data_IF_547721810457
#
_entry.id   IF_547721810457
#
_cell.length_a   1.000
_cell.length_b   1.000
_cell.length_c   1.000
_cell.angle_alpha   90.00
_cell.angle_beta   90.00
_cell.angle_gamma   90.00
#
_symmetry.space_group_name_H-M   'P 1'
#
loop_
_entity.id
_entity.type
_entity.pdbx_description
1 polymer ?
#
# COMPACT_ATOMS: atom_id res chain seq x y z
N UNK A 1 -12.06 12.82 25.12
CA UNK A 1 -10.72 11.64 24.20
C UNK A 1 -11.21 12.46 23.24
N UNK A 2 -10.43 12.83 22.34
CA UNK A 2 -10.51 13.59 21.22
C UNK A 2 -9.61 12.91 20.27
N UNK A 3 -10.60 11.88 19.20
CA UNK A 3 -10.11 11.53 18.31
C UNK A 3 -9.52 12.31 17.30
N UNK A 4 -7.59 11.85 17.27
CA UNK A 4 -7.03 12.55 16.05
C UNK A 4 -7.34 11.45 15.13
N UNK A 5 -8.17 12.17 13.99
CA UNK A 5 -8.15 11.46 12.88
C UNK A 5 -7.25 12.37 11.59
N UNK A 6 -5.90 11.98 11.72
CA UNK A 6 -4.94 12.84 10.93
C UNK A 6 -5.07 12.22 9.43
N UNK A 7 -5.76 12.91 8.64
CA UNK A 7 -6.11 12.37 7.02
C UNK A 7 -5.35 13.22 6.86
N UNK A 8 -4.08 12.27 6.46
CA UNK A 8 -3.10 13.02 5.31
C UNK A 8 -3.72 12.47 3.72
N UNK A 9 -4.15 13.55 3.00
CA UNK A 9 -4.50 13.76 1.79
C UNK A 9 -3.08 13.89 0.98
N UNK A 10 -2.66 12.81 0.05
CA UNK A 10 -1.95 12.72 -1.13
C UNK A 10 -3.08 12.87 -2.28
N UNK A 11 -2.48 14.55 -2.92
CA UNK A 11 -3.28 14.54 -4.38
C UNK A 11 -1.67 14.57 -5.18
N UNK A 12 -1.78 13.24 -6.17
CA UNK A 12 -0.75 13.34 -7.28
C UNK A 12 -1.19 13.56 -8.06
N UNK A 13 -0.96 14.39 -9.10
CA UNK A 13 -1.17 14.98 -10.65
C UNK A 13 -0.41 14.17 -11.11
N UNK A 14 -1.43 12.91 -11.45
CA UNK A 14 -1.04 11.87 -13.09
C UNK A 14 -0.82 13.42 -13.82
N UNK A 15 0.38 14.02 -14.32
CA UNK A 15 0.51 14.27 -15.68
C UNK A 15 1.37 12.84 -16.80
N UNK A 16 0.42 12.81 -17.41
CA UNK A 16 0.46 11.66 -18.64
C UNK A 16 1.73 12.33 -19.16
N UNK A 17 2.95 11.05 -18.99
CA UNK A 17 3.83 11.40 -19.85
C UNK A 17 3.63 10.89 -21.18
N UNK A 18 2.73 10.58 -21.43
CA UNK A 18 1.78 9.64 -22.79
C UNK A 18 1.83 10.33 -23.98
N UNK A 19 1.64 11.38 -23.76
CA UNK A 19 0.78 12.68 -24.45
C UNK A 19 1.91 13.32 -25.10
N UNK A 20 3.01 13.58 -24.70
CA UNK A 20 4.63 13.81 -25.50
C UNK A 20 4.75 13.15 -26.60
N UNK A 21 4.95 11.47 -26.40
CA UNK A 21 4.93 11.07 -27.94
C UNK A 21 4.45 11.25 -28.82
N UNK A 22 2.85 11.63 -28.70
CA UNK A 22 1.79 11.46 -30.03
C UNK A 22 1.93 12.78 -30.86
N UNK A 23 2.56 13.89 -30.33
CA UNK A 23 2.77 15.15 -30.84
C UNK A 23 3.77 15.19 -31.98
N UNK A 24 4.57 14.39 -31.84
CA UNK A 24 6.22 14.44 -33.21
C UNK A 24 5.58 13.92 -34.42
N UNK A 25 4.42 13.29 -34.35
CA UNK A 25 4.42 12.68 -36.25
C UNK A 25 3.12 13.27 -36.30
N UNK A 26 3.11 14.21 -37.44
CA UNK A 26 1.85 14.45 -38.31
C UNK A 26 2.63 16.40 -38.57
N UNK A 27 3.57 16.75 -39.63
CA UNK A 27 3.95 18.08 -39.89
C UNK A 27 3.70 17.83 -41.29
N UNK A 28 2.38 18.37 -42.05
CA UNK A 28 2.50 18.51 -43.09
C UNK A 28 1.04 17.65 -44.25
N UNK A 29 0.49 18.66 -43.72
CA UNK A 29 -1.04 19.73 -45.14
C UNK A 29 -2.14 20.69 -44.55
N UNK A 30 -1.98 21.53 -45.49
CA UNK A 30 -3.32 22.37 -44.60
C UNK A 30 -4.35 22.49 -45.55
N UNK A 31 -5.43 22.56 -44.40
CA UNK A 31 -6.45 22.14 -45.15
C UNK A 31 -7.68 23.24 -43.76
N UNK A 32 -8.37 24.40 -44.34
CA UNK A 32 -8.92 25.06 -43.67
C UNK A 32 -10.24 24.59 -43.36
N UNK A 33 -10.71 24.18 -41.79
CA UNK A 33 -11.92 24.01 -41.79
C UNK A 33 -12.51 24.58 -40.48
N UNK A 34 -13.52 25.39 -40.23
CA UNK A 34 -14.22 25.78 -39.24
C UNK A 34 -14.05 25.68 -37.66
N UNK A 35 -13.67 26.66 -37.05
CA UNK A 35 -13.74 26.52 -35.83
C UNK A 35 -15.48 26.20 -35.14
N UNK A 36 -15.71 24.95 -34.64
CA UNK A 36 -16.47 24.62 -33.43
C UNK A 36 -15.96 24.51 -32.17
N UNK A 37 -15.93 25.42 -31.57
CA UNK A 37 -15.15 24.94 -29.90
C UNK A 37 -16.20 23.95 -29.56
N UNK A 38 -15.22 22.83 -29.17
CA UNK A 38 -16.00 21.78 -28.75
C UNK A 38 -15.27 21.91 -27.37
N UNK A 39 -15.89 22.70 -26.37
CA UNK A 39 -15.27 22.46 -24.84
C UNK A 39 -15.86 21.14 -23.70
N UNK A 40 -14.98 20.55 -24.45
CA UNK A 40 -14.85 19.22 -23.71
C UNK A 40 -14.12 19.72 -22.39
N UNK A 41 -14.98 19.66 -21.40
CA UNK A 41 -15.26 19.75 -20.00
C UNK A 41 -14.11 18.40 -19.70
N UNK A 42 -12.81 18.02 -19.50
CA UNK A 42 -12.06 17.15 -18.94
C UNK A 42 -12.17 17.25 -17.38
N UNK A 43 -12.89 16.80 -16.49
CA UNK A 43 -13.39 16.70 -15.32
C UNK A 43 -11.64 15.86 -15.36
N UNK A 44 -11.03 16.34 -14.34
CA UNK A 44 -9.38 15.79 -14.09
C UNK A 44 -10.23 15.15 -13.28
N UNK A 45 -10.46 13.62 -13.41
CA UNK A 45 -10.98 12.51 -12.11
C UNK A 45 -9.47 12.75 -10.95
N UNK A 46 -9.61 13.51 -9.94
CA UNK A 46 -8.63 13.49 -9.25
C UNK A 46 -8.57 12.05 -8.28
N UNK A 47 -7.92 11.33 -8.27
CA UNK A 47 -7.48 9.78 -7.45
C UNK A 47 -7.76 10.36 -6.34
N UNK A 48 -8.21 10.33 -5.05
CA UNK A 48 -8.27 10.59 -3.88
C UNK A 48 -7.79 9.31 -3.37
N UNK A 49 -6.36 9.36 -2.79
CA UNK A 49 -5.70 8.54 -1.75
C UNK A 49 -5.67 8.88 -0.13
N UNK A 50 -6.31 7.92 0.50
CA UNK A 50 -6.36 8.61 1.57
C UNK A 50 -5.99 6.78 2.76
N UNK A 51 -5.08 7.13 3.54
CA UNK A 51 -4.55 5.93 4.45
C UNK A 51 -5.28 6.48 6.36
N UNK A 52 -6.51 5.72 7.09
CA UNK A 52 -6.62 5.30 7.78
C UNK A 52 -5.96 4.64 8.86
N UNK A 53 -5.91 4.76 10.45
CA UNK A 53 -5.33 4.50 11.23
C UNK A 53 -6.15 3.99 12.31
N UNK A 54 -6.47 2.74 12.61
CA UNK A 54 -7.52 1.96 13.43
C UNK A 54 -6.54 1.23 14.78
N UNK A 55 -7.05 1.39 15.76
CA UNK A 55 -6.45 0.89 17.18
C UNK A 55 -6.82 -0.60 17.19
N UNK A 56 -8.43 -0.64 16.68
CA UNK A 56 -9.02 -2.67 16.86
C UNK A 56 -8.96 -2.86 15.13
N UNK A 57 -8.82 -4.11 14.94
CA UNK A 57 -9.19 -4.87 13.92
C UNK A 57 -10.34 -4.16 13.09
N UNK A 58 -10.31 -3.18 11.86
CA UNK A 58 -11.77 -2.52 11.05
C UNK A 58 -12.10 -3.93 10.40
N UNK A 59 -13.31 -3.72 10.01
CA UNK A 59 -14.30 -4.60 9.16
C UNK A 59 -13.51 -4.63 7.54
N UNK A 60 -13.06 -3.14 7.08
CA UNK A 60 -12.49 -3.03 5.98
C UNK A 60 -11.11 -4.09 5.36
N UNK A 61 -10.45 -3.99 6.60
CA UNK A 61 -9.14 -4.86 6.65
C UNK A 61 -9.47 -6.00 6.85
N UNK A 62 -10.29 -7.03 7.48
CA UNK A 62 -10.84 -7.79 7.12
C UNK A 62 -10.98 -8.57 6.07
N UNK A 63 -12.24 -7.31 5.19
CA UNK A 63 -12.31 -7.64 3.58
C UNK A 63 -11.21 -8.06 3.29
N UNK A 64 -9.95 -6.49 2.90
CA UNK A 64 -8.76 -7.02 2.14
C UNK A 64 -8.18 -8.45 2.36
N UNK A 65 -7.90 -8.86 3.71
CA UNK A 65 -7.36 -9.47 3.88
C UNK A 65 -7.88 -11.15 3.62
N UNK A 66 -9.40 -11.19 3.60
CA UNK A 66 -10.12 -12.04 3.45
C UNK A 66 -10.04 -12.44 1.44
N UNK A 67 -9.96 -11.15 1.08
CA UNK A 67 -10.18 -11.06 -0.69
C UNK A 67 -8.26 -12.03 -1.29
N UNK A 68 -7.34 -11.02 -0.51
CA UNK A 68 -6.51 -11.63 -0.03
C UNK A 68 -5.75 -13.01 -0.22
N UNK A 69 -5.34 -12.82 1.15
CA UNK A 69 -4.94 -14.19 1.92
C UNK A 69 -5.97 -15.33 1.35
N UNK A 70 -7.15 -15.24 2.07
CA UNK A 70 -8.05 -16.49 2.16
C UNK A 70 -8.20 -16.86 0.49
N UNK A 71 -8.99 -15.83 -0.14
CA UNK A 71 -9.30 -16.18 -1.82
C UNK A 71 -8.33 -16.62 -3.14
N UNK A 72 -7.39 -15.06 -2.62
CA UNK A 72 -6.73 -15.53 -3.90
C UNK A 72 -5.62 -16.46 -3.27
N UNK A 73 -4.61 -16.39 -2.15
CA UNK A 73 -3.61 -16.99 -1.97
C UNK A 73 -3.82 -18.39 -1.23
N UNK A 74 -4.93 -18.78 -0.62
CA UNK A 74 -5.42 -20.12 0.16
C UNK A 74 -5.05 -19.98 1.36
N UNK A 75 -4.59 -19.13 1.87
CA UNK A 75 -4.38 -19.38 3.88
C UNK A 75 -5.31 -19.52 4.34
N UNK A 76 -4.88 -20.83 5.58
CA UNK A 76 -6.21 -21.00 6.10
C UNK A 76 -6.15 -20.47 7.50
N UNK A 77 -5.01 -19.93 8.09
CA UNK A 77 -4.93 -19.11 9.63
C UNK A 77 -4.82 -17.94 8.97
N UNK A 78 -5.53 -17.00 8.43
CA UNK A 78 -5.37 -15.68 8.88
C UNK A 78 -5.44 -14.79 9.57
N UNK A 79 -6.22 -14.93 10.38
CA UNK A 79 -6.69 -14.22 11.56
C UNK A 79 -6.23 -14.93 13.11
N UNK A 80 -5.19 -14.43 13.82
CA UNK A 80 -4.71 -14.59 14.75
C UNK A 80 -4.86 -13.48 16.17
N UNK A 81 -4.08 -14.03 17.32
CA UNK A 81 -4.43 -13.38 18.44
C UNK A 81 -4.03 -11.81 18.17
N UNK A 82 -2.50 -11.75 17.46
CA UNK A 82 -1.67 -10.61 17.69
C UNK A 82 -2.77 -9.74 17.00
N UNK A 83 -3.84 -9.57 16.20
CA UNK A 83 -4.72 -9.13 15.92
C UNK A 83 -5.53 -7.91 17.43
N UNK A 84 -5.45 -8.59 18.20
CA UNK A 84 -6.38 -7.90 19.36
C UNK A 84 -5.21 -6.87 19.64
N UNK A 85 -3.97 -6.47 19.85
CA UNK A 85 -3.13 -5.88 20.24
C UNK A 85 -2.30 -5.44 18.98
N UNK A 86 -2.97 -5.68 17.95
CA UNK A 86 -2.25 -4.62 16.67
C UNK A 86 -2.53 -3.36 16.57
N UNK A 87 -2.26 -2.35 15.73
CA UNK A 87 -2.75 -1.42 15.19
C UNK A 87 -2.44 -1.80 13.66
N UNK A 88 -4.02 -0.82 12.94
CA UNK A 88 -4.01 -1.01 11.63
C UNK A 88 -4.01 -0.14 10.60
N UNK A 89 -3.36 -0.16 9.70
CA UNK A 89 -3.75 0.70 8.51
C UNK A 89 -4.40 0.02 7.82
N UNK A 90 -5.44 1.24 6.67
CA UNK A 90 -6.54 1.21 5.44
C UNK A 90 -6.58 1.98 4.71
N UNK A 91 -6.04 1.87 3.24
CA UNK A 91 -5.65 2.75 2.49
C UNK A 91 -6.70 2.70 1.83
N UNK A 92 -7.33 3.92 0.76
CA UNK A 92 -8.88 3.95 0.42
C UNK A 92 -8.58 4.66 -0.75
N UNK A 93 -8.97 4.30 -2.29
CA UNK A 93 -9.42 4.86 -3.08
C UNK A 93 -10.70 5.47 -3.60
N UNK A 94 -10.83 6.40 -3.56
CA UNK A 94 -11.99 7.02 -3.82
C UNK A 94 -13.09 6.72 -2.78
N UNK A 95 -12.80 6.54 -1.47
CA UNK A 95 -13.98 5.76 -0.66
C UNK A 95 -13.99 4.42 -0.40
N UNK A 96 -13.03 3.64 -1.10
CA UNK A 96 -13.40 2.16 -1.28
C UNK A 96 -11.84 2.02 -0.69
N UNK A 97 -12.24 0.97 -0.13
CA UNK A 97 -10.86 0.14 0.37
C UNK A 97 -10.29 -0.67 0.06
N UNK A 98 -8.48 -0.48 -0.29
CA UNK A 98 -8.36 -1.62 -1.38
C UNK A 98 -6.68 -1.96 -0.68
N UNK A 99 -6.26 -1.52 0.26
CA UNK A 99 -5.09 -2.03 1.25
C UNK A 99 -4.98 -1.77 2.60
N UNK A 100 -4.47 -2.37 3.08
CA UNK A 100 -3.91 -2.95 4.56
C UNK A 100 -2.64 -3.22 5.17
N UNK A 101 -2.76 -3.04 6.43
CA UNK A 101 -1.24 -2.96 6.98
C UNK A 101 -1.57 -3.81 8.86
N UNK A 102 -1.15 -4.65 8.89
CA UNK A 102 -1.42 -4.41 10.68
C UNK A 102 0.57 -4.37 11.03
N UNK A 103 0.54 -3.74 12.37
CA UNK A 103 1.17 -2.92 12.88
C UNK A 103 1.50 -3.73 14.49
N UNK A 104 2.05 -4.50 14.96
CA UNK A 104 2.09 -4.97 16.38
C UNK A 104 3.56 -4.99 16.52
N UNK A 105 4.13 -4.59 17.87
CA UNK A 105 5.32 -4.48 19.18
C UNK A 105 5.58 -5.69 19.54
N UNK A 106 6.95 -6.27 18.85
CA UNK A 106 7.41 -7.78 19.34
C UNK A 106 8.46 -7.59 20.55
N UNK A 107 8.24 -7.96 22.05
CA UNK A 107 8.09 -7.15 23.17
C UNK A 107 9.90 -8.42 23.32
N UNK A 108 9.84 -9.61 22.65
CA UNK A 108 11.15 -10.47 22.24
C UNK A 108 12.06 -10.25 22.01
N UNK A 109 11.65 -9.15 19.93
CA UNK A 109 13.15 -9.05 19.58
C UNK A 109 13.10 -7.20 19.85
N UNK A 110 12.03 -6.61 20.64
CA UNK A 110 11.86 -5.02 20.57
C UNK A 110 11.90 -4.27 19.73
N UNK A 111 10.87 -4.42 18.73
CA UNK A 111 10.76 -4.37 17.37
C UNK A 111 9.44 -4.18 17.35
N UNK A 112 8.93 -2.92 15.86
CA UNK A 112 7.82 -3.34 15.30
C UNK A 112 7.57 -4.14 14.61
N UNK A 113 6.85 -5.41 13.93
CA UNK A 113 6.69 -6.20 12.78
C UNK A 113 5.37 -6.00 12.37
N UNK A 114 5.73 -5.62 10.76
CA UNK A 114 4.63 -4.96 10.03
C UNK A 114 3.94 -6.51 9.70
N UNK A 115 2.81 -6.51 9.57
CA UNK A 115 2.41 -7.84 8.59
C UNK A 115 0.60 -7.68 7.79
N UNK A 116 0.61 -9.08 7.50
CA UNK A 116 -1.16 -8.48 6.39
C UNK A 116 -1.00 -7.52 6.10
N UNK A 117 0.46 -7.42 4.94
CA UNK A 117 0.64 -6.13 3.91
C UNK A 117 -0.30 -6.84 2.66
N UNK A 118 -1.18 -6.38 2.07
CA UNK A 118 -2.11 -6.27 1.36
C UNK A 118 -3.05 -5.26 0.36
N UNK A 119 -2.59 -5.85 -1.02
CA UNK A 119 -3.25 -4.67 -2.23
C UNK A 119 -4.06 -5.69 -3.04
N UNK A 120 -5.66 -5.07 -2.97
CA UNK A 120 -6.56 -5.63 -3.88
C UNK A 120 -5.73 -5.73 -5.30
N UNK A 121 -6.04 -7.04 -5.67
CA UNK A 121 -5.65 -7.25 -7.36
C UNK A 121 -5.31 -6.48 -8.19
N UNK A 122 -6.98 -5.60 -8.15
CA UNK A 122 -6.83 -3.99 -9.43
C UNK A 122 -5.82 -3.31 -9.33
N UNK A 123 -5.47 -3.33 -7.78
CA UNK A 123 -4.63 -1.38 -7.22
C UNK A 123 -3.38 -2.04 -7.33
N UNK A 124 -3.06 -2.93 -7.84
CA UNK A 124 -1.42 -3.18 -7.69
C UNK A 124 -0.25 -2.46 -8.40
N UNK A 125 0.50 -2.34 -8.44
CA UNK A 125 1.57 -1.55 -9.43
C UNK A 125 1.16 -0.05 -9.50
N UNK A 126 0.26 0.23 -8.46
CA UNK A 126 0.13 2.17 -8.48
C UNK A 126 0.59 2.61 -6.95
N UNK A 127 1.53 1.92 -6.63
CA UNK A 127 2.93 2.50 -5.37
C UNK A 127 1.78 2.64 -3.81
N UNK A 128 0.77 1.71 -3.97
CA UNK A 128 0.08 1.99 -2.50
C UNK A 128 0.50 1.15 -2.07
N UNK A 129 0.87 0.09 -1.85
CA UNK A 129 1.98 -0.60 -1.39
C UNK A 129 2.88 -0.06 -0.05
N UNK A 130 3.80 0.97 -1.23
CA UNK A 130 4.67 1.85 -0.55
C UNK A 130 4.07 2.89 0.26
N UNK A 131 3.53 3.57 -0.66
CA UNK A 131 2.23 4.47 0.46
C UNK A 131 1.92 4.00 1.84
N UNK A 132 1.34 2.75 1.61
CA UNK A 132 1.06 2.42 3.28
C UNK A 132 2.43 1.78 4.26
N UNK A 133 3.37 1.68 3.44
CA UNK A 133 4.70 1.20 4.19
C UNK A 133 5.18 2.49 4.79
N UNK A 134 4.96 3.44 3.93
CA UNK A 134 5.33 5.25 4.53
C UNK A 134 4.68 5.58 5.23
N UNK A 135 3.32 5.31 5.63
CA UNK A 135 2.88 6.00 6.80
C UNK A 135 2.86 4.94 7.58
N UNK A 136 3.17 3.47 7.91
CA UNK A 136 2.99 2.77 8.97
C UNK A 136 4.88 2.60 9.23
N UNK A 137 5.93 3.46 8.79
CA UNK A 137 7.25 3.70 9.32
C UNK A 137 7.21 4.81 9.80
N UNK A 138 6.40 5.87 9.48
CA UNK A 138 6.17 7.56 10.12
C UNK A 138 5.44 7.19 11.47
N UNK A 139 4.06 6.39 11.49
CA UNK A 139 3.57 5.57 12.46
C UNK A 139 4.95 5.34 13.65
N UNK A 140 5.44 4.54 13.15
CA UNK A 140 6.24 3.95 14.38
C UNK A 140 7.48 4.63 14.67
N UNK A 141 8.18 5.32 13.94
CA UNK A 141 9.11 6.26 13.69
C UNK A 141 8.40 7.29 15.19
N UNK A 142 7.40 7.90 15.19
CA UNK A 142 6.75 8.65 16.02
C UNK A 142 6.93 7.77 17.61
N UNK A 143 6.83 6.79 17.72
CA UNK A 143 6.99 6.05 18.88
C UNK A 143 8.49 5.36 19.15
N UNK A 144 9.24 6.50 18.55
CA UNK A 144 10.66 6.27 18.89
C UNK A 144 11.32 4.60 18.32
N UNK A 145 11.22 3.76 17.36
CA UNK A 145 11.08 2.52 16.99
C UNK A 145 12.69 2.90 16.24
N UNK A 146 13.68 2.07 16.77
CA UNK A 146 15.03 1.98 15.87
C UNK A 146 15.26 0.95 14.71
N UNK A 147 14.06 0.08 14.67
CA UNK A 147 13.82 -0.94 13.99
C UNK A 147 12.51 -1.46 13.18
N UNK A 148 12.07 -2.13 12.52
CA UNK A 148 10.82 -2.32 12.04
C UNK A 148 11.34 -4.00 11.39
N UNK A 149 10.26 -4.90 11.56
CA UNK A 149 10.90 -6.20 10.75
C UNK A 149 9.11 -6.82 9.98
N UNK A 150 9.63 -7.56 8.63
CA UNK A 150 8.73 -8.15 8.61
C UNK A 150 8.71 -9.36 8.00
N UNK A 151 7.81 -10.34 8.17
CA UNK A 151 7.73 -11.82 7.67
C UNK A 151 7.43 -11.80 6.11
N UNK A 152 8.28 -11.28 5.40
CA UNK A 152 8.13 -11.14 3.67
C UNK A 152 7.76 -12.42 2.81
N UNK A 153 6.52 -13.17 1.86
CA UNK A 153 6.97 -13.98 0.87
C UNK A 153 7.66 -13.65 -0.18
N UNK A 154 8.72 -14.27 -0.03
CA UNK A 154 9.65 -14.62 -0.97
C UNK A 154 9.87 -13.95 -2.59
N UNK A 155 8.44 -14.45 -2.84
CA UNK A 155 7.98 -13.84 -4.20
C UNK A 155 7.71 -12.37 -3.98
N UNK A 156 7.83 -11.51 -2.78
CA UNK A 156 7.65 -10.58 -2.40
C UNK A 156 8.90 -9.64 -1.73
N UNK A 157 9.74 -10.32 -1.89
CA UNK A 157 11.09 -10.25 -1.00
C UNK A 157 12.10 -8.65 -1.87
N UNK A 158 11.76 -8.81 -3.27
CA UNK A 158 12.17 -7.75 -4.40
C UNK A 158 11.78 -6.52 -3.79
N UNK A 159 10.34 -6.22 -3.67
CA UNK A 159 9.35 -4.88 -3.22
C UNK A 159 10.20 -4.89 -2.10
N UNK A 160 10.40 -5.40 -0.87
CA UNK A 160 10.53 -4.77 0.24
C UNK A 160 12.19 -4.32 0.37
N UNK A 161 12.60 -4.90 -0.55
CA UNK A 161 14.13 -4.44 -0.75
C UNK A 161 14.20 -3.16 -1.43
N UNK A 162 13.61 -3.05 -2.27
CA UNK A 162 13.38 -1.32 -3.02
C UNK A 162 12.75 -0.56 -1.83
N UNK A 163 12.30 -0.48 -0.49
CA UNK A 163 11.92 0.18 0.69
C UNK A 163 13.27 0.54 1.53
N UNK A 164 14.68 -0.51 1.54
CA UNK A 164 15.33 -0.61 2.40
C UNK A 164 15.10 -2.00 3.42
N UNK A 165 14.60 -2.54 3.59
CA UNK A 165 14.64 -3.64 4.03
C UNK A 165 15.69 -4.59 3.74
N UNK A 166 16.43 -5.54 4.50
CA UNK A 166 17.55 -6.60 3.76
C UNK A 166 17.06 -7.86 4.51
N UNK A 167 17.30 -9.10 3.83
CA UNK A 167 16.67 -9.66 3.96
C UNK A 167 17.85 -10.78 5.36
N UNK A 168 17.16 -11.17 6.20
CA UNK A 168 17.98 -11.94 7.91
C UNK A 168 17.57 -12.96 7.74
N UNK A 169 18.53 -14.45 7.94
CA UNK A 169 18.73 -15.83 7.99
C UNK A 169 17.87 -16.44 6.93
N UNK A 170 17.39 -17.10 6.87
CA UNK A 170 17.40 -18.27 5.67
C UNK A 170 16.08 -18.19 5.48
N UNK A 171 15.10 -18.88 4.42
CA UNK A 171 13.95 -19.04 3.87
C UNK A 171 13.12 -20.14 4.58
N UNK A 172 11.92 -19.43 5.08
CA UNK A 172 11.32 -20.97 5.59
C UNK A 172 9.71 -20.85 4.97
N UNK A 173 8.91 -21.88 5.85
CA UNK A 173 7.35 -22.12 5.10
C UNK A 173 6.96 -21.39 6.22
N UNK A 174 5.84 -20.89 5.67
CA UNK A 174 4.38 -20.89 6.74
C UNK A 174 3.41 -20.56 5.73
N UNK A 175 2.54 -22.07 6.91
CA UNK A 175 1.68 -23.05 5.85
C UNK A 175 1.94 -23.38 4.46
N UNK A 176 2.31 -23.03 3.50
CA UNK A 176 2.88 -23.92 2.14
C UNK A 176 3.46 -22.65 1.63
N UNK A 177 4.00 -21.60 2.04
CA UNK A 177 4.45 -19.99 1.46
C UNK A 177 6.08 -20.32 1.75
N UNK A 178 6.82 -19.91 0.82
CA UNK A 178 7.86 -19.96 1.31
C UNK A 178 8.35 -18.00 2.06
N UNK A 179 8.78 -18.00 2.99
CA UNK A 179 8.74 -16.39 3.59
C UNK A 179 10.29 -16.69 3.98
N UNK A 180 10.40 -14.88 4.05
CA UNK A 180 11.98 -14.38 4.36
C UNK A 180 11.76 -13.70 5.79
N UNK A 181 12.68 -13.89 6.46
CA UNK A 181 12.18 -12.50 7.43
C UNK A 181 13.35 -11.22 6.99
N UNK A 182 12.75 -10.28 7.44
CA UNK A 182 13.64 -9.08 6.73
C UNK A 182 13.61 -7.49 7.55
N UNK A 183 14.55 -6.91 7.87
CA UNK A 183 14.20 -6.12 8.73
C UNK A 183 14.25 -4.80 8.26
N UNK A 184 14.28 -3.54 8.77
CA UNK A 184 15.22 -2.30 7.75
C UNK A 184 15.03 -1.69 9.27
N UNK A 185 16.25 -0.63 9.65
CA UNK A 185 16.51 0.76 10.60
C UNK A 185 15.69 1.67 10.09
N UNK A 186 15.37 2.41 10.97
CA UNK A 186 15.05 3.54 10.68
C UNK A 186 15.38 4.87 10.92
#
# INVERSE_FOLDING_TARGET
MKNHTDVLIFTQRFVSEQKQIAMMADEKSPARISHRRFATSCSEMRIIMQIKHFDTLPEDAVFIRKEVFVKEQGFKNEFDEKDNEAHFLVGYENGSPVATCRIFYDPAKSIYIFGRIAVLKPYRGTRLGSLLLTEAQSYVTAKNAAKIGISAQVRAAGFYETLGFVRQGEEYLEENCPHIYMEKTL
#
